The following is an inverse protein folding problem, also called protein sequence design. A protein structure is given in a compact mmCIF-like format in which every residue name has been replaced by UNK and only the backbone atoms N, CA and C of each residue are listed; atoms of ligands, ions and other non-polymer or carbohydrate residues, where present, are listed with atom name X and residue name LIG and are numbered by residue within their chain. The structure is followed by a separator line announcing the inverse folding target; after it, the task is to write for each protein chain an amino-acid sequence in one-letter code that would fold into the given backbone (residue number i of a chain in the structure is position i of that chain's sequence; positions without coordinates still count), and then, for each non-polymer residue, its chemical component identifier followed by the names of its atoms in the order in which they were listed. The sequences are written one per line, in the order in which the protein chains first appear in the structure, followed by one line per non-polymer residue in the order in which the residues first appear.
data_IF_724861617612
#
_entry.id   IF_724861617612
#
_cell.length_a   1.000
_cell.length_b   1.000
_cell.length_c   1.000
_cell.angle_alpha   90.00
_cell.angle_beta   90.00
_cell.angle_gamma   90.00
#
_symmetry.space_group_name_H-M   'P 1'
#
loop_
_entity.id
_entity.type
_entity.pdbx_description
1 polymer ?
#
# COMPACT_ATOMS: atom_id res chain seq x y z
N UNK A 1 4.82 -20.74 14.85
CA UNK A 1 4.48 -20.39 13.54
C UNK A 1 5.32 -18.80 13.38
N UNK A 2 5.72 -18.56 12.23
CA UNK A 2 7.08 -17.20 11.99
C UNK A 2 5.95 -16.45 12.01
N UNK A 3 5.94 -15.28 12.80
CA UNK A 3 5.44 -14.12 13.21
C UNK A 3 6.11 -12.63 12.18
N UNK A 4 6.08 -13.60 10.83
CA UNK A 4 7.23 -13.05 9.48
C UNK A 4 6.00 -11.78 9.08
N UNK A 5 6.17 -10.51 9.06
CA UNK A 5 5.91 -9.64 8.02
C UNK A 5 6.14 -9.84 6.63
N UNK A 6 5.09 -10.60 6.28
CA UNK A 6 5.03 -11.04 4.70
C UNK A 6 5.08 -9.58 3.90
N UNK A 7 5.13 -8.88 4.17
CA UNK A 7 4.71 -7.28 3.32
C UNK A 7 6.02 -6.40 4.07
N UNK A 8 7.12 -7.05 4.42
CA UNK A 8 8.10 -6.19 4.80
C UNK A 8 8.91 -5.71 3.81
N UNK A 9 9.96 -4.25 3.98
CA UNK A 9 10.77 -3.39 3.57
C UNK A 9 11.41 -4.44 2.02
N UNK A 10 11.28 -5.75 2.28
CA UNK A 10 12.59 -6.28 1.24
C UNK A 10 12.05 -6.85 0.14
N UNK A 11 10.41 -6.86 0.35
CA UNK A 11 9.86 -7.20 -1.36
C UNK A 11 8.82 -5.95 -1.61
N UNK A 12 8.77 -5.70 -3.22
CA UNK A 12 7.67 -4.84 -3.67
C UNK A 12 6.91 -6.34 -4.17
N UNK A 13 5.55 -5.95 -3.87
CA UNK A 13 4.63 -6.71 -3.83
C UNK A 13 3.71 -6.03 -5.65
N UNK A 14 3.45 -6.46 -6.17
CA UNK A 14 2.58 -6.51 -7.41
C UNK A 14 0.99 -6.96 -7.51
N UNK A 15 0.08 -6.47 -7.21
CA UNK A 15 -0.94 -7.58 -7.29
C UNK A 15 -1.95 -6.95 -8.00
N UNK A 16 -2.19 -8.23 -9.06
CA UNK A 16 -3.01 -8.04 -10.57
C UNK A 16 -4.49 -7.90 -10.11
N UNK A 17 -5.23 -7.40 -10.50
CA UNK A 17 -6.57 -7.34 -9.92
C UNK A 17 -7.90 -7.37 -10.76
N UNK A 18 -9.22 -7.91 -11.35
CA UNK A 18 -9.71 -7.62 -12.13
C UNK A 18 -11.38 -6.89 -11.40
N UNK A 19 -10.83 -6.94 -9.98
CA UNK A 19 -11.97 -6.15 -9.32
C UNK A 19 -12.53 -4.99 -9.82
N UNK A 20 -13.48 -4.29 -9.36
CA UNK A 20 -13.99 -2.76 -9.89
C UNK A 20 -13.29 -1.95 -8.38
N UNK A 21 -13.07 -2.64 -7.39
CA UNK A 21 -12.38 -1.63 -6.26
C UNK A 21 -11.50 -2.26 -5.58
N UNK A 22 -10.25 -1.95 -5.23
CA UNK A 22 -9.69 -2.36 -3.80
C UNK A 22 -10.56 -3.06 -2.63
N UNK A 23 -10.52 -4.59 -2.34
CA UNK A 23 -11.03 -4.63 -1.59
C UNK A 23 -11.25 -4.73 -0.44
N UNK A 24 -11.12 -3.79 0.63
CA UNK A 24 -10.50 -2.47 1.56
C UNK A 24 -10.98 -3.42 2.93
N UNK A 25 -11.98 -4.36 2.79
CA UNK A 25 -12.44 -5.34 4.20
C UNK A 25 -11.30 -5.87 4.34
N UNK A 26 -11.10 -6.94 3.58
CA UNK A 26 -9.70 -7.60 2.91
C UNK A 26 -8.48 -7.21 3.36
N UNK A 27 -8.10 -6.36 2.95
CA UNK A 27 -6.69 -5.52 3.28
C UNK A 27 -6.43 -5.39 4.23
N UNK A 28 -7.47 -4.63 5.14
CA UNK A 28 -7.44 -4.12 6.26
C UNK A 28 -6.79 -5.43 6.93
N UNK A 29 -7.19 -6.55 7.04
CA UNK A 29 -6.37 -7.67 8.02
C UNK A 29 -5.27 -8.05 7.34
N UNK A 30 -4.70 -7.55 6.36
CA UNK A 30 -3.07 -7.11 5.99
C UNK A 30 -2.09 -6.63 6.66
N UNK A 31 -0.94 -7.48 7.13
CA UNK A 31 -0.51 -6.33 7.75
C UNK A 31 0.99 -5.25 6.56
N UNK A 32 0.06 -4.43 6.22
CA UNK A 32 0.85 -3.36 5.43
C UNK A 32 1.06 -2.47 5.92
N UNK A 33 2.12 -2.46 6.93
CA UNK A 33 3.07 -1.14 7.84
C UNK A 33 3.30 -0.42 6.68
N UNK A 34 4.00 0.88 7.44
CA UNK A 34 4.60 2.15 7.26
C UNK A 34 5.66 1.46 5.67
N UNK A 35 6.41 0.50 6.21
CA UNK A 35 7.57 0.50 5.69
C UNK A 35 7.02 -0.76 4.29
N UNK A 36 5.79 -1.12 4.32
CA UNK A 36 5.15 -2.56 3.16
C UNK A 36 5.31 -1.58 1.79
N UNK A 37 5.86 -2.52 0.69
CA UNK A 37 5.70 -1.91 -0.69
C UNK A 37 4.69 -3.12 -1.62
N UNK A 38 3.44 -2.32 -1.39
CA UNK A 38 2.47 -3.15 -1.72
C UNK A 38 1.60 -2.47 -2.71
N UNK A 39 1.65 -2.70 -3.81
CA UNK A 39 0.38 -1.65 -4.91
C UNK A 39 -0.13 -3.11 -5.79
N UNK A 40 -1.46 -2.12 -5.88
CA UNK A 40 -2.61 -2.94 -6.18
C UNK A 40 -2.82 -2.25 -7.96
N UNK A 41 -3.03 -3.20 -8.61
CA UNK A 41 -3.17 -2.95 -10.48
C UNK A 41 -4.54 -3.50 -10.20
N UNK A 42 -5.58 -2.77 -10.53
CA UNK A 42 -6.68 -2.93 -11.04
C UNK A 42 -6.98 -2.95 -12.45
N UNK A 43 -7.49 -3.96 -13.24
CA UNK A 43 -7.46 -3.56 -14.54
C UNK A 43 -8.84 -2.97 -15.30
N UNK A 44 -8.78 -2.03 -15.94
CA UNK A 44 -10.11 -1.23 -16.53
C UNK A 44 -9.43 -1.29 -17.86
N UNK A 45 -10.19 -1.93 -18.60
CA UNK A 45 -10.53 -1.87 -20.19
C UNK A 45 -8.89 -2.64 -20.64
N UNK A 46 -8.16 -2.25 -20.63
CA UNK A 46 -6.78 -2.20 -21.53
C UNK A 46 -6.25 -2.04 -20.94
N UNK A 47 -5.56 -0.54 -19.78
CA UNK A 47 -5.41 -0.16 -18.41
C UNK A 47 -5.04 -0.97 -17.29
N UNK A 48 -4.34 -0.73 -16.70
CA UNK A 48 -4.04 -0.74 -15.07
C UNK A 48 -4.01 0.07 -14.27
N UNK A 49 -4.80 0.68 -13.15
CA UNK A 49 -4.61 2.05 -12.38
C UNK A 49 -4.12 1.23 -11.15
N UNK A 50 -2.93 1.64 -10.64
CA UNK A 50 -2.39 1.55 -9.94
C UNK A 50 -2.02 2.10 -8.44
N UNK A 51 -2.41 1.53 -7.71
CA UNK A 51 -2.48 1.79 -6.21
C UNK A 51 -1.65 1.24 -5.19
N UNK A 52 -0.76 2.37 -4.30
CA UNK A 52 0.05 2.39 -3.29
C UNK A 52 -0.62 1.51 -1.86
N UNK A 53 -0.55 0.96 -1.37
CA UNK A 53 -1.69 0.62 -0.08
C UNK A 53 -0.92 0.26 1.21
N UNK A 54 -1.29 1.06 2.03
CA UNK A 54 -0.65 0.48 3.21
C UNK A 54 -1.57 1.23 4.65
N UNK A 55 -1.17 0.77 5.97
CA UNK A 55 -1.74 0.64 7.28
C UNK A 55 -0.87 0.85 7.90
N UNK A 56 -0.10 2.08 8.28
CA UNK A 56 0.78 1.71 9.80
C UNK A 56 0.34 1.12 11.18
N UNK A 57 -0.99 1.23 10.99
CA UNK A 57 -2.22 1.33 12.73
C UNK A 57 -2.79 0.40 12.25
N UNK A 58 -2.14 -0.70 11.66
CA UNK A 58 -3.02 -1.74 11.36
C UNK A 58 -3.35 -2.88 12.87
N UNK A 59 -2.98 -2.61 13.64
CA UNK A 59 -2.98 -3.43 14.91
C UNK A 59 -3.94 -2.05 15.79
N UNK A 60 -4.49 -1.40 15.82
CA UNK A 60 -5.20 -0.04 16.40
C UNK A 60 -6.34 0.35 15.71
N UNK A 61 -6.76 -0.62 14.80
CA UNK A 61 -8.16 -0.30 14.42
C UNK A 61 -7.29 0.66 13.19
N UNK A 62 -6.70 1.21 12.52
CA UNK A 62 -6.48 2.27 11.44
C UNK A 62 -6.82 1.65 10.32
N UNK A 63 -7.93 2.60 9.71
CA UNK A 63 -8.22 2.40 7.83
C UNK A 63 -7.20 2.15 7.10
N UNK A 64 -7.02 1.14 5.95
CA UNK A 64 -5.89 1.43 4.95
C UNK A 64 -6.05 2.13 4.27
N UNK A 65 -4.64 3.08 3.94
CA UNK A 65 -4.86 4.14 3.16
C UNK A 65 -4.54 3.35 1.52
N UNK A 66 -5.01 3.78 0.42
CA UNK A 66 -4.98 4.01 -0.79
C UNK A 66 -4.82 5.19 -1.39
N UNK A 67 -3.49 5.10 -2.10
CA UNK A 67 -3.07 6.59 -2.85
C UNK A 67 -3.03 5.89 -4.35
N UNK A 68 -3.77 6.94 -5.56
CA UNK A 68 -2.76 6.60 -6.46
C UNK A 68 -1.44 6.80 -6.81
N UNK A 69 -1.32 5.60 -7.50
CA UNK A 69 0.77 5.53 -7.97
C UNK A 69 0.75 5.96 -9.43
N UNK A 70 -0.60 5.56 -10.40
CA UNK A 70 -0.35 6.21 -11.28
C UNK A 70 -0.90 4.87 -11.84
N UNK A 71 -0.45 4.91 -13.49
CA UNK A 71 -1.19 3.81 -14.62
C UNK A 71 -0.01 2.77 -14.99
N UNK A 72 -0.58 2.02 -16.05
CA UNK A 72 0.10 1.17 -17.01
C UNK A 72 -0.75 0.96 -18.72
N UNK A 73 -0.10 1.42 -19.90
CA UNK A 73 -0.84 1.18 -20.71
C UNK A 73 0.08 0.54 -21.78
N UNK A 74 -0.67 -0.09 -22.75
CA UNK A 74 0.29 -1.22 -23.76
C UNK A 74 0.88 -0.22 -24.90
N UNK A 75 0.21 1.46 -24.98
CA UNK A 75 0.85 2.47 -25.48
C UNK A 75 1.98 3.05 -24.79
N UNK A 76 1.50 3.42 -23.62
CA UNK A 76 2.73 4.51 -22.89
C UNK A 76 3.53 3.60 -21.90
N UNK A 77 3.25 2.51 -21.69
CA UNK A 77 4.35 1.67 -20.55
C UNK A 77 3.54 2.36 -19.44
N UNK A 78 4.84 2.30 -18.57
CA UNK A 78 4.23 2.83 -16.65
C UNK A 78 4.33 3.67 -16.24
N UNK A 79 3.45 4.89 -16.51
CA UNK A 79 3.89 5.96 -15.72
C UNK A 79 3.36 5.83 -14.16
N UNK A 80 4.40 6.56 -13.54
CA UNK A 80 4.62 6.09 -11.81
C UNK A 80 4.33 8.09 -11.49
N UNK A 81 3.60 7.80 -11.19
CA UNK A 81 3.09 9.65 -10.54
C UNK A 81 3.48 9.88 -9.15
N UNK A 82 3.68 8.97 -7.90
CA UNK A 82 4.20 8.68 -6.74
C UNK A 82 5.68 8.45 -6.90
N UNK A 83 6.16 9.82 -7.23
CA UNK A 83 7.18 9.62 -6.94
C UNK A 83 8.34 10.06 -5.96
N UNK A 84 7.49 10.79 -5.10
CA UNK A 84 8.27 10.70 -3.86
C UNK A 84 8.60 9.80 -3.18
N UNK A 85 9.41 9.99 -1.39
CA UNK A 85 9.98 8.87 -0.72
C UNK A 85 8.64 8.94 -0.23
N UNK A 86 8.84 7.36 -0.05
CA UNK A 86 7.41 6.99 1.04
C UNK A 86 7.47 7.47 2.45
N UNK A 87 8.31 7.79 2.97
CA UNK A 87 8.16 8.40 4.58
C UNK A 87 8.27 9.63 4.61
N UNK A 88 8.02 10.32 3.42
CA UNK A 88 7.85 11.95 3.73
C UNK A 88 6.25 11.86 3.35
N UNK A 89 6.00 11.15 2.49
CA UNK A 89 3.90 11.38 2.09
C UNK A 89 3.42 9.92 3.21
N UNK A 90 3.95 9.28 3.85
CA UNK A 90 3.20 8.37 4.08
C UNK A 90 2.33 9.29 5.54
N UNK A 91 0.86 9.15 5.48
CA UNK A 91 1.08 9.61 6.68
C UNK A 91 0.70 8.47 7.70
N UNK A 92 0.84 8.97 9.13
CA UNK A 92 1.43 7.80 10.48
C UNK A 92 0.11 8.16 11.22
N UNK A 93 -0.98 8.83 10.70
CA UNK A 93 -2.53 8.97 11.56
C UNK A 93 -2.65 7.89 12.55
N UNK A 94 -2.42 7.55 13.85
CA UNK A 94 -3.17 6.73 14.41
C UNK A 94 -1.92 5.71 15.07
N UNK A 95 -0.57 6.23 15.26
CA UNK A 95 0.66 5.67 15.25
C UNK A 95 0.88 6.14 16.68
N UNK A 96 0.33 5.52 17.81
CA UNK A 96 0.68 6.04 19.28
C UNK A 96 2.18 5.65 18.95
N UNK A 97 3.20 6.90 19.52
CA UNK A 97 4.62 6.90 19.65
C UNK A 97 4.68 6.37 21.03
N UNK A 98 5.47 5.71 22.11
CA UNK A 98 5.46 5.29 23.24
C UNK A 98 6.78 5.67 23.19
N UNK A 99 7.68 7.02 24.06
CA UNK A 99 8.72 7.34 24.29
C UNK A 99 9.11 7.27 25.90
N UNK A 100 10.58 7.01 26.20
CA UNK A 100 10.75 7.27 27.83
C UNK A 100 11.68 8.40 27.61
N UNK A 101 11.77 9.31 28.56
CA UNK A 101 12.81 10.29 28.97
C UNK A 101 13.24 9.97 29.76
N UNK A 102 14.75 9.83 30.13
CA UNK A 102 15.69 9.53 31.02
C UNK A 102 15.99 11.17 31.70
#
# INVERSE_FOLDING_TARGET
FSDRLNFNESYYWLVLSNLSQAPTPYLETLKLTIASEFTLAIRKNDEFHLQDIYNPSYRHGGAVKLVHKGWWTPEYGLKNELTEYKYLRRDMDWVTMNFSVV
#
